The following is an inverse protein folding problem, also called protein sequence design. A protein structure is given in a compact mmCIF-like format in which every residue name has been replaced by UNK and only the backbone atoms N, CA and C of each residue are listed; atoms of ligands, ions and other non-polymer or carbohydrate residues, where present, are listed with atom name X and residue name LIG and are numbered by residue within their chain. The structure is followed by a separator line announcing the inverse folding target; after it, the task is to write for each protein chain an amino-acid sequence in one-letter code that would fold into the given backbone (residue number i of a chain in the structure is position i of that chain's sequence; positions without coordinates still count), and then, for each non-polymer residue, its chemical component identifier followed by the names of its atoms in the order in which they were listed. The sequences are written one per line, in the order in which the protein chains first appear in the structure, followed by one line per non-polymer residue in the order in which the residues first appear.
data_IF_822443134682
#
_entry.id   IF_822443134682
#
_cell.length_a   1.000
_cell.length_b   1.000
_cell.length_c   1.000
_cell.angle_alpha   90.00
_cell.angle_beta   90.00
_cell.angle_gamma   90.00
#
_symmetry.space_group_name_H-M   'P 1'
#
loop_
_entity.id
_entity.type
_entity.pdbx_description
1 polymer ?
#
# COMPACT_ATOMS: atom_id res chain seq x y z
N UNK A 1 7.17 54.91 61.70
CA UNK A 1 5.84 54.30 60.89
C UNK A 1 6.82 53.53 59.44
N UNK A 2 6.49 52.30 59.40
CA UNK A 2 7.59 51.24 58.08
C UNK A 2 6.20 51.12 57.33
N UNK A 3 5.55 51.69 56.05
CA UNK A 3 5.10 50.71 55.56
C UNK A 3 5.30 49.68 54.79
N UNK A 4 4.75 48.37 54.85
CA UNK A 4 5.00 47.54 54.27
C UNK A 4 4.17 46.81 53.37
N UNK A 5 4.74 46.43 51.90
CA UNK A 5 3.81 46.76 50.98
C UNK A 5 3.43 45.17 50.63
N UNK A 6 2.57 44.07 50.51
CA UNK A 6 2.41 42.49 50.23
C UNK A 6 2.24 42.89 48.54
N UNK A 7 2.91 42.61 47.48
CA UNK A 7 2.79 42.14 46.14
C UNK A 7 1.84 40.24 46.25
N UNK A 8 0.27 40.30 45.65
CA UNK A 8 0.19 38.64 45.60
C UNK A 8 0.47 38.94 44.10
N UNK A 9 1.48 37.51 43.75
CA UNK A 9 1.18 37.02 42.74
C UNK A 9 0.27 36.33 41.95
N UNK A 10 -0.59 36.78 41.14
CA UNK A 10 -1.58 35.48 40.60
C UNK A 10 -1.06 34.69 39.67
N UNK A 11 -1.08 33.35 39.72
CA UNK A 11 -0.29 32.59 38.91
C UNK A 11 -1.72 32.10 38.43
N UNK A 12 -2.04 32.26 36.91
CA UNK A 12 -2.95 31.83 36.11
C UNK A 12 -2.69 30.54 35.43
N UNK A 13 -3.08 29.71 35.99
CA UNK A 13 -2.77 28.08 34.50
C UNK A 13 -3.82 28.10 34.12
N UNK A 14 -3.04 28.43 32.54
CA UNK A 14 -4.19 27.75 31.64
C UNK A 14 -4.01 26.79 31.48
N UNK A 15 -4.54 25.57 31.48
CA UNK A 15 -5.08 24.06 31.15
C UNK A 15 -4.76 24.34 29.70
N UNK A 16 -4.27 23.88 29.10
CA UNK A 16 -4.24 23.63 27.60
C UNK A 16 -4.67 22.20 27.55
N UNK A 17 -6.13 21.84 26.92
CA UNK A 17 -6.28 20.41 26.70
C UNK A 17 -6.01 19.95 25.27
N UNK A 18 -4.70 19.88 25.35
CA UNK A 18 -4.21 19.13 23.91
C UNK A 18 -4.93 18.21 23.07
N UNK A 19 -6.42 17.95 22.33
CA UNK A 19 -5.95 16.73 21.47
C UNK A 19 -4.80 16.29 21.25
N UNK A 20 -4.34 15.11 21.74
CA UNK A 20 -3.43 14.24 20.81
C UNK A 20 -3.81 14.02 19.68
N UNK A 21 -3.69 13.96 18.15
CA UNK A 21 -4.03 13.22 17.17
C UNK A 21 -3.75 11.42 17.68
N UNK A 22 -4.80 10.88 17.51
CA UNK A 22 -5.04 9.80 17.59
C UNK A 22 -4.36 8.96 16.51
N UNK A 23 -2.71 8.26 16.70
CA UNK A 23 -2.63 7.43 15.59
C UNK A 23 -2.94 6.66 15.72
N UNK A 24 -3.69 6.23 14.00
CA UNK A 24 -4.67 5.20 13.76
C UNK A 24 -3.84 4.41 13.28
N UNK A 25 -3.50 3.39 14.08
CA UNK A 25 -2.95 1.97 13.53
C UNK A 25 -2.79 1.89 11.90
N UNK A 26 -2.34 1.46 11.07
CA UNK A 26 -1.97 0.40 9.81
C UNK A 26 -2.43 -0.42 9.98
N UNK A 27 -3.16 -0.82 8.88
CA UNK A 27 -3.61 -2.20 9.08
C UNK A 27 -4.68 -2.64 9.89
N UNK A 28 -5.90 -1.82 9.96
CA UNK A 28 -6.82 -2.17 11.01
C UNK A 28 -8.28 -1.57 10.35
N UNK A 29 -9.32 -1.94 10.14
CA UNK A 29 -10.58 -1.55 9.40
C UNK A 29 -10.84 -1.02 10.53
N UNK A 30 -11.57 0.54 9.93
CA UNK A 30 -12.68 1.34 10.66
C UNK A 30 -13.97 0.71 10.85
N UNK A 31 -15.01 0.79 11.57
CA UNK A 31 -16.15 0.33 12.17
C UNK A 31 -16.98 0.80 10.88
N UNK A 32 -16.95 1.75 9.86
CA UNK A 32 -17.59 2.19 8.51
C UNK A 32 -17.10 0.97 7.93
N UNK A 33 -15.68 0.21 7.98
CA UNK A 33 -15.46 -0.41 6.93
C UNK A 33 -16.06 -1.81 7.25
N UNK A 34 -16.18 -2.21 8.16
CA UNK A 34 -16.55 -3.56 8.78
C UNK A 34 -17.71 -3.57 8.03
N UNK A 35 -18.49 -2.54 8.81
CA UNK A 35 -19.99 -2.54 8.50
C UNK A 35 -20.29 -2.40 6.88
N UNK A 36 -19.68 -1.64 6.05
CA UNK A 36 -19.67 -2.04 4.85
C UNK A 36 -18.94 -3.11 3.89
N UNK A 37 -18.78 -4.00 4.92
CA UNK A 37 -18.36 -5.41 4.68
C UNK A 37 -16.58 -5.86 4.13
N UNK A 38 -15.84 -4.35 4.10
CA UNK A 38 -14.49 -4.75 3.81
C UNK A 38 -13.80 -5.78 4.75
N UNK A 39 -12.53 -6.64 4.20
CA UNK A 39 -11.86 -7.22 5.31
C UNK A 39 -10.63 -7.57 4.70
N UNK A 40 -9.59 -7.31 5.79
CA UNK A 40 -8.22 -7.55 5.49
C UNK A 40 -7.71 -8.62 4.96
N UNK A 41 -6.80 -8.07 3.84
CA UNK A 41 -6.08 -8.95 3.04
C UNK A 41 -4.68 -9.27 3.61
N UNK A 42 -4.26 -8.07 4.14
CA UNK A 42 -3.13 -7.99 5.09
C UNK A 42 -3.43 -7.20 6.56
N UNK A 43 -2.68 -8.44 7.47
CA UNK A 43 -2.82 -7.82 8.98
C UNK A 43 -1.83 -6.72 9.94
N UNK A 44 -0.64 -6.47 8.86
CA UNK A 44 0.71 -5.85 9.15
C UNK A 44 1.55 -6.84 9.96
N UNK A 45 1.42 -7.99 9.97
CA UNK A 45 1.98 -8.77 10.72
C UNK A 45 2.42 -10.53 10.23
N UNK A 46 1.35 -10.76 9.00
CA UNK A 46 1.49 -12.05 8.66
C UNK A 46 1.18 -12.54 7.38
N UNK A 47 1.99 -13.17 6.44
CA UNK A 47 2.09 -13.89 5.11
C UNK A 47 0.33 -15.06 5.32
N UNK A 48 -0.67 -15.10 5.95
CA UNK A 48 -0.82 -16.11 6.10
C UNK A 48 -2.70 -16.04 5.14
N UNK A 49 -2.69 -15.16 4.52
CA UNK A 49 -3.45 -15.35 3.47
C UNK A 49 -2.55 -15.27 1.46
N UNK A 50 -1.74 -14.92 2.06
CA UNK A 50 -0.89 -15.27 0.53
C UNK A 50 0.23 -16.77 0.49
N UNK A 51 0.03 -16.61 -0.67
CA UNK A 51 1.10 -17.81 -1.13
C UNK A 51 1.70 -17.57 -2.55
N UNK A 52 2.91 -18.04 -2.92
CA UNK A 52 3.52 -17.62 -3.77
C UNK A 52 2.61 -18.09 -5.28
N UNK A 53 2.40 -17.63 -6.16
CA UNK A 53 1.98 -17.98 -7.88
C UNK A 53 2.55 -19.07 -8.28
N UNK A 54 1.79 -20.30 -8.67
CA UNK A 54 2.02 -21.25 -9.00
C UNK A 54 2.91 -22.56 -7.61
N UNK A 55 2.83 -22.19 -6.86
CA UNK A 55 3.22 -22.23 -5.58
C UNK A 55 4.69 -22.27 -4.70
N UNK A 56 5.33 -23.06 -4.24
CA UNK A 56 6.69 -22.79 -3.31
C UNK A 56 6.65 -22.33 -2.66
N UNK A 57 7.89 -21.67 -1.55
CA UNK A 57 8.12 -20.43 -0.67
C UNK A 57 7.82 -19.84 -0.81
N UNK A 58 7.16 -18.63 -0.43
CA UNK A 58 7.04 -17.14 -0.30
C UNK A 58 8.69 -16.66 -0.26
N UNK A 59 8.89 -16.36 -1.45
CA UNK A 59 10.11 -15.46 -1.30
C UNK A 59 10.14 -13.83 -1.96
N UNK A 60 11.56 -13.17 -1.82
CA UNK A 60 11.66 -11.44 -1.83
C UNK A 60 10.38 -10.67 -1.44
N UNK A 61 9.51 -11.45 -0.32
CA UNK A 61 8.51 -10.62 0.21
C UNK A 61 9.15 -10.63 2.15
N UNK A 62 9.30 -9.39 1.94
CA UNK A 62 9.01 -9.13 4.23
C UNK A 62 8.59 -8.43 4.69
N UNK A 63 7.87 -8.37 5.84
CA UNK A 63 7.00 -7.01 6.90
C UNK A 63 8.35 -6.71 7.46
N UNK A 64 7.90 -5.29 7.13
CA UNK A 64 9.08 -4.46 8.03
C UNK A 64 7.58 -3.04 8.69
N UNK A 65 7.71 -2.82 9.86
CA UNK A 65 7.13 -1.88 10.59
C UNK A 65 5.33 -1.96 9.85
N UNK A 66 5.28 -3.73 9.72
CA UNK A 66 3.63 -3.32 9.30
C UNK A 66 3.49 -3.01 7.63
N UNK A 67 4.53 -3.03 6.78
CA UNK A 67 4.60 -2.78 5.47
C UNK A 67 5.01 -4.05 4.77
N UNK A 68 4.14 -4.41 3.71
CA UNK A 68 4.84 -4.99 3.08
C UNK A 68 5.87 -5.26 1.94
N UNK A 69 7.02 -5.24 2.20
CA UNK A 69 8.02 -5.12 1.28
C UNK A 69 7.97 -6.02 0.20
N UNK A 70 8.30 -6.07 -1.48
CA UNK A 70 8.94 -6.81 -2.09
C UNK A 70 10.67 -6.40 -2.93
N UNK A 71 11.59 -7.40 -2.54
CA UNK A 71 13.03 -6.94 -2.50
C UNK A 71 13.21 -7.05 -4.01
N UNK A 72 12.54 -7.29 -5.42
CA UNK A 72 12.50 -7.46 -6.46
C UNK A 72 13.19 -9.13 -6.97
N UNK A 73 12.80 -9.68 -6.01
CA UNK A 73 13.57 -10.94 -6.13
C UNK A 73 12.93 -11.89 -6.66
N UNK A 74 13.13 -12.83 -7.72
CA UNK A 74 12.35 -13.66 -9.04
C UNK A 74 12.19 -13.24 -10.06
N UNK A 75 11.80 -12.07 -10.36
CA UNK A 75 12.09 -10.81 -11.84
C UNK A 75 10.55 -12.01 -12.37
N UNK A 76 10.83 -11.77 -13.31
CA UNK A 76 9.50 -12.08 -14.49
C UNK A 76 8.61 -13.38 -13.92
N UNK A 77 9.53 -14.08 -13.45
CA UNK A 77 9.32 -15.76 -13.56
C UNK A 77 8.97 -16.37 -11.63
N UNK A 78 8.99 -15.09 -11.24
CA UNK A 78 9.13 -15.75 -9.54
C UNK A 78 8.82 -14.46 -8.54
N UNK A 79 8.96 -14.72 -7.71
CA UNK A 79 8.43 -13.86 -6.61
C UNK A 79 6.98 -13.09 -6.25
N UNK A 80 6.30 -13.60 -7.66
CA UNK A 80 4.48 -12.97 -7.03
C UNK A 80 3.94 -13.86 -6.12
N UNK A 81 3.12 -12.94 -5.36
CA UNK A 81 2.39 -14.11 -4.18
C UNK A 81 0.93 -13.04 -4.68
N UNK A 82 0.44 -13.96 -4.38
CA UNK A 82 -1.41 -13.86 -4.76
C UNK A 82 -1.86 -14.68 -3.05
N UNK A 83 -3.57 -13.98 -3.36
CA UNK A 83 -4.36 -14.29 -2.13
C UNK A 83 -4.16 -15.83 -1.92
N UNK A 84 -4.85 -16.65 -1.10
CA UNK A 84 -5.46 -17.94 -1.37
C UNK A 84 -6.55 -18.01 -1.41
N UNK A 85 -7.30 -16.80 -0.68
CA UNK A 85 -8.87 -16.71 -1.33
C UNK A 85 -9.08 -16.38 -2.61
N UNK A 86 -9.99 -16.64 -3.63
CA UNK A 86 -10.46 -16.51 -4.67
C UNK A 86 -11.65 -15.50 -4.52
N UNK A 87 -11.47 -14.62 -5.93
CA UNK A 87 -12.46 -13.30 -5.78
C UNK A 87 -12.75 -13.47 -7.10
N UNK A 88 -14.31 -13.49 -7.60
CA UNK A 88 -15.09 -13.21 -8.28
C UNK A 88 -15.00 -11.35 -8.61
N UNK A 89 -16.26 -11.01 -8.28
CA UNK A 89 -16.54 -9.31 -8.18
C UNK A 89 -15.70 -8.85 -6.82
N UNK A 90 -14.93 -7.75 -6.54
CA UNK A 90 -14.33 -7.16 -5.70
C UNK A 90 -13.95 -5.91 -5.97
N UNK A 91 -13.95 -5.09 -4.77
CA UNK A 91 -13.18 -3.90 -4.80
C UNK A 91 -12.00 -4.36 -3.96
N UNK A 92 -11.21 -3.07 -4.39
CA UNK A 92 -9.55 -3.63 -3.92
C UNK A 92 -9.38 -2.20 -3.58
N UNK A 93 -8.66 -1.74 -2.58
CA UNK A 93 -8.18 -0.73 -1.50
C UNK A 93 -6.84 -1.03 -0.84
N UNK A 94 -5.70 -0.41 -1.62
CA UNK A 94 -4.47 -0.47 -0.84
C UNK A 94 -3.63 0.22 -0.95
N UNK A 95 -2.66 1.18 -0.10
CA UNK A 95 -1.78 1.69 -0.69
C UNK A 95 -0.49 1.14 -1.01
N UNK A 96 0.49 2.21 -2.26
CA UNK A 96 1.71 1.59 -2.11
C UNK A 96 2.61 2.74 -2.71
N UNK A 97 3.76 2.20 -2.30
CA UNK A 97 5.09 2.87 -2.81
C UNK A 97 6.31 2.22 -3.25
N UNK A 98 6.72 2.66 -4.34
CA UNK A 98 7.71 2.17 -5.26
C UNK A 98 9.26 2.67 -5.04
N UNK A 99 10.40 2.04 -4.84
CA UNK A 99 11.90 2.61 -5.08
C UNK A 99 11.70 3.33 -6.67
N UNK A 100 12.78 4.30 -6.77
CA UNK A 100 13.11 4.32 -7.82
C UNK A 100 13.97 3.56 -8.86
N UNK A 101 13.67 3.74 -10.28
CA UNK A 101 13.73 2.83 -11.42
C UNK A 101 13.12 1.42 -10.71
N UNK A 102 12.14 1.44 -9.96
CA UNK A 102 11.38 0.20 -9.76
C UNK A 102 9.84 -0.07 -10.60
N UNK A 103 9.59 -1.33 -10.41
CA UNK A 103 8.57 -1.48 -11.56
C UNK A 103 7.73 -3.16 -10.95
N UNK A 104 6.53 -2.84 -10.70
CA UNK A 104 5.86 -3.88 -9.89
C UNK A 104 4.09 -3.77 -10.26
N UNK A 105 3.18 -4.54 -10.08
CA UNK A 105 1.87 -4.45 -10.24
C UNK A 105 0.37 -5.36 -9.37
N UNK A 106 -0.27 -4.24 -9.82
CA UNK A 106 -1.61 -5.56 -8.82
C UNK A 106 -2.14 -6.56 -9.64
N UNK A 107 -1.98 -7.60 -9.53
CA UNK A 107 -2.88 -8.41 -10.54
C UNK A 107 -4.07 -8.95 -9.98
N UNK A 108 -5.43 -9.56 -10.43
CA UNK A 108 -5.91 -9.64 -10.03
C UNK A 108 -6.80 -10.83 -11.54
N UNK A 109 -7.77 -11.91 -11.13
CA UNK A 109 -8.33 -12.79 -12.02
C UNK A 109 -7.11 -14.03 -12.46
N UNK A 110 -6.25 -13.99 -12.06
CA UNK A 110 -4.92 -15.09 -12.51
C UNK A 110 -5.23 -16.17 -12.03
N UNK A 111 -4.61 -16.84 -12.62
CA UNK A 111 -5.42 -18.55 -12.74
C UNK A 111 -3.49 -19.40 -12.87
N UNK A 112 -3.57 -20.18 -12.17
CA UNK A 112 -2.32 -21.23 -11.72
C UNK A 112 -2.40 -21.93 -12.36
N UNK A 113 -1.52 -23.00 -12.74
CA UNK A 113 -1.51 -24.08 -13.25
C UNK A 113 -1.64 -24.57 -15.08
N UNK A 114 -1.78 -22.94 -15.62
CA UNK A 114 -2.18 -22.98 -17.21
C UNK A 114 -0.60 -21.94 -17.52
N UNK A 115 0.02 -21.23 -16.63
CA UNK A 115 0.55 -20.08 -16.95
C UNK A 115 1.81 -20.52 -16.28
N UNK A 116 2.92 -19.52 -16.60
CA UNK A 116 4.34 -19.68 -16.27
C UNK A 116 4.51 -18.06 -15.39
N UNK A 117 4.07 -16.96 -15.92
CA UNK A 117 4.16 -15.86 -14.99
C UNK A 117 2.59 -15.22 -15.04
N UNK A 118 2.59 -14.73 -13.71
CA UNK A 118 1.28 -14.05 -13.69
C UNK A 118 0.11 -13.30 -14.58
N UNK A 119 1.19 -12.37 -15.37
CA UNK A 119 0.79 -11.62 -16.05
C UNK A 119 -0.04 -12.60 -17.49
N UNK A 120 0.30 -13.62 -17.60
CA UNK A 120 -0.09 -14.16 -18.69
C UNK A 120 -1.51 -14.37 -19.04
N UNK A 121 -2.36 -14.45 -17.71
CA UNK A 121 -3.72 -14.77 -16.88
C UNK A 121 -4.15 -13.72 -16.58
N UNK A 122 -3.93 -13.17 -15.82
CA UNK A 122 -4.26 -11.85 -15.14
C UNK A 122 -4.16 -10.30 -15.50
N UNK A 123 -5.36 -9.31 -15.58
CA UNK A 123 -5.08 -8.00 -16.40
C UNK A 123 -4.22 -7.64 -14.39
N UNK A 124 -3.31 -6.41 -15.22
CA UNK A 124 -2.40 -5.51 -14.68
C UNK A 124 -3.03 -4.03 -14.21
N UNK A 125 -2.64 -3.82 -12.63
CA UNK A 125 -2.92 -2.46 -12.45
C UNK A 125 -1.33 -2.15 -12.38
N UNK A 126 -0.63 -1.44 -13.10
CA UNK A 126 0.37 -0.78 -13.54
C UNK A 126 1.05 -0.15 -11.82
N UNK A 127 2.17 -0.48 -11.54
CA UNK A 127 2.81 0.65 -10.03
C UNK A 127 4.15 0.76 -10.77
N UNK A 128 4.35 1.98 -11.30
CA UNK A 128 6.18 1.99 -11.93
C UNK A 128 6.40 2.96 -11.63
N UNK A 129 8.04 3.47 -11.33
CA UNK A 129 8.55 4.98 -11.44
C UNK A 129 8.39 5.30 -13.16
N UNK A 130 7.00 6.12 -12.83
CA UNK A 130 6.42 6.94 -14.05
C UNK A 130 7.84 8.03 -14.96
N UNK A 131 7.95 8.85 -14.00
CA UNK A 131 9.46 9.78 -14.31
C UNK A 131 10.91 9.43 -14.20
N UNK A 132 11.22 7.82 -13.32
CA UNK A 132 12.67 7.88 -13.69
C UNK A 132 12.48 6.46 -14.29
N UNK A 133 11.85 5.94 -14.98
CA UNK A 133 12.40 4.60 -15.97
C UNK A 133 12.79 4.70 -16.72
N UNK A 134 13.90 3.72 -17.20
CA UNK A 134 15.41 4.26 -17.91
C UNK A 134 14.68 4.07 -19.30
N UNK A 135 13.90 3.42 -19.87
CA UNK A 135 13.28 3.53 -21.02
C UNK A 135 11.74 4.44 -21.35
N UNK A 136 11.83 5.19 -22.50
CA UNK A 136 10.60 5.43 -22.61
C UNK A 136 8.51 4.67 -22.67
N UNK A 137 8.12 4.94 -21.71
CA UNK A 137 7.06 4.48 -21.60
C UNK A 137 6.07 4.75 -22.22
N UNK A 138 5.04 4.23 -22.71
CA UNK A 138 4.01 3.96 -23.57
C UNK A 138 3.39 4.55 -22.77
N UNK A 139 1.92 5.09 -23.24
CA UNK A 139 0.75 5.92 -22.22
C UNK A 139 -0.40 4.52 -21.74
N UNK A 140 -0.37 3.38 -21.62
CA UNK A 140 -0.51 2.54 -21.62
C UNK A 140 0.45 1.32 -20.16
N UNK A 141 1.42 2.20 -19.97
CA UNK A 141 2.23 1.43 -19.19
C UNK A 141 3.00 2.72 -18.10
N UNK A 142 1.87 3.73 -17.86
CA UNK A 142 2.26 4.57 -16.61
C UNK A 142 1.62 3.89 -15.45
N UNK A 143 1.55 4.41 -14.03
CA UNK A 143 1.17 3.94 -13.06
C UNK A 143 -0.68 4.32 -12.94
N UNK A 144 -1.04 2.98 -12.72
CA UNK A 144 -2.95 2.99 -12.74
C UNK A 144 -3.03 2.38 -14.05
N UNK A 145 -2.10 2.68 -15.05
CA UNK A 145 -3.16 1.72 -16.45
C UNK A 145 -3.42 0.17 -16.28
N UNK A 146 -4.46 -0.78 -16.82
CA UNK A 146 -4.83 -1.51 -17.02
C UNK A 146 -3.59 -1.81 -17.95
N UNK A 147 -2.71 -2.30 -17.76
CA UNK A 147 -1.00 -3.00 -18.54
C UNK A 147 -1.20 -3.24 -20.01
N UNK A 148 -0.75 -2.26 -21.01
CA UNK A 148 -0.95 -2.51 -22.25
C UNK A 148 -2.41 -2.48 -22.81
N UNK A 149 -3.41 -1.88 -22.07
CA UNK A 149 -4.69 -2.01 -22.51
C UNK A 149 -5.36 -1.10 -22.56
N UNK A 150 -5.35 -0.49 -21.11
CA UNK A 150 -6.07 1.26 -21.45
C UNK A 150 -5.28 1.95 -20.31
N UNK A 151 -4.44 2.94 -21.37
CA UNK A 151 -4.42 4.47 -19.86
C UNK A 151 -4.89 4.80 -18.49
N UNK A 152 -4.22 5.02 -17.58
CA UNK A 152 -4.93 5.59 -16.67
C UNK A 152 -5.90 6.98 -16.77
N UNK A 153 -7.00 7.04 -16.66
CA UNK A 153 -7.53 8.66 -16.64
C UNK A 153 -7.59 9.24 -15.39
N UNK A 154 -6.75 10.78 -15.51
CA UNK A 154 -6.53 11.24 -14.55
C UNK A 154 -5.72 10.76 -13.43
N UNK A 155 -5.07 10.20 -13.46
CA UNK A 155 -3.99 9.80 -12.21
C UNK A 155 -2.78 11.01 -11.97
N UNK A 156 -2.89 10.57 -10.68
CA UNK A 156 -1.37 11.39 -10.23
C UNK A 156 -1.22 11.04 -9.06
N UNK A 157 0.11 10.46 -9.62
CA UNK A 157 1.13 9.92 -8.57
C UNK A 157 2.04 10.50 -8.20
N UNK A 158 2.14 10.17 -6.56
CA UNK A 158 2.40 11.13 -5.56
C UNK A 158 4.24 10.90 -5.87
N UNK A 159 4.85 12.22 -5.67
CA UNK A 159 6.42 11.70 -5.47
C UNK A 159 6.86 10.00 -4.69
N UNK A 160 7.87 9.65 -4.82
CA UNK A 160 8.92 8.32 -4.71
C UNK A 160 8.51 7.86 -2.71
N UNK A 161 8.46 9.14 -2.23
CA UNK A 161 8.61 9.06 -0.68
C UNK A 161 7.34 9.31 0.08
N UNK A 162 5.99 9.48 -0.78
CA UNK A 162 4.73 9.46 -0.38
C UNK A 162 4.06 7.98 -0.64
N UNK A 163 2.65 7.75 -0.10
CA UNK A 163 2.27 6.63 -0.61
C UNK A 163 1.22 7.25 -1.25
N UNK A 164 0.60 6.47 -2.64
CA UNK A 164 -0.25 6.33 -3.42
C UNK A 164 -1.53 5.32 -2.82
N UNK A 165 -2.36 5.50 -3.39
CA UNK A 165 -3.57 4.70 -3.33
C UNK A 165 -4.39 4.27 -4.54
N UNK A 166 -4.57 3.30 -4.41
CA UNK A 166 -5.81 2.66 -5.96
C UNK A 166 -7.21 3.26 -5.35
#
# INVERSE_FOLDING_TARGET
MKHLIYSILTVFLFGTTGCTPKNTEINTLTKKEIDQGWELLFDGKSLDNWKTFNGGAVTGWKIVDGVLHNSGVGSDHGGDIITKKEYQNFELYLEWKIAPESNSGIFFHVQEGIANAIYETGPEYQLIDDKGWPTQLKESQYSGANYDMHAPKGAKVVPLEEWNKT
#
